data_IF_443870380986
#
_entry.id   IF_443870380986
#
_cell.length_a   1.000
_cell.length_b   1.000
_cell.length_c   1.000
_cell.angle_alpha   90.00
_cell.angle_beta   90.00
_cell.angle_gamma   90.00
#
_symmetry.space_group_name_H-M   'P 1'
#
loop_
_entity.id
_entity.type
_entity.pdbx_description
1 polymer ?
#
# COMPACT_ATOMS: atom_id res chain seq x y z
N UNK A 1 -8.40 7.82 -21.20
CA UNK A 1 -8.07 9.42 -21.28
C UNK A 1 -7.93 10.05 -19.86
N UNK A 2 -7.37 9.71 -18.38
CA UNK A 2 -6.90 10.37 -17.60
C UNK A 2 -5.15 10.10 -17.54
N UNK A 3 -4.83 9.20 -18.46
CA UNK A 3 -3.80 9.12 -18.32
C UNK A 3 -2.65 10.54 -19.26
N UNK A 4 -3.67 10.32 -20.11
CA UNK A 4 -3.35 11.34 -21.36
C UNK A 4 -3.55 12.85 -20.74
N UNK A 5 -4.16 13.17 -19.83
CA UNK A 5 -3.77 14.30 -19.16
C UNK A 5 -2.78 14.36 -18.25
N UNK A 6 -2.68 13.21 -17.86
CA UNK A 6 -1.25 13.47 -16.73
C UNK A 6 -0.45 13.59 -17.00
N UNK A 7 -0.28 13.18 -18.50
CA UNK A 7 1.00 12.89 -18.90
C UNK A 7 2.01 14.52 -19.34
N UNK A 8 1.32 15.33 -19.84
CA UNK A 8 1.79 16.60 -19.85
C UNK A 8 2.30 17.66 -17.89
N UNK A 9 1.53 17.22 -17.44
CA UNK A 9 1.83 17.37 -16.16
C UNK A 9 3.10 16.84 -15.92
N UNK A 10 2.93 15.13 -15.93
CA UNK A 10 4.52 14.85 -15.36
C UNK A 10 5.26 15.73 -16.18
N UNK A 11 5.58 15.31 -17.88
CA UNK A 11 6.45 15.84 -18.77
C UNK A 11 7.19 17.01 -17.97
N UNK A 12 6.40 17.78 -17.38
CA UNK A 12 6.73 19.51 -17.15
C UNK A 12 7.23 19.81 -15.93
N UNK A 13 7.03 18.76 -14.79
CA UNK A 13 7.16 18.32 -13.72
C UNK A 13 8.90 17.88 -13.79
N UNK A 14 9.22 16.90 -14.59
CA UNK A 14 9.85 16.14 -15.10
C UNK A 14 10.95 17.06 -16.33
N UNK A 15 10.54 17.94 -16.73
CA UNK A 15 11.40 19.08 -17.10
C UNK A 15 12.52 19.68 -15.90
N UNK A 16 11.37 20.43 -15.25
CA UNK A 16 11.72 21.07 -14.20
C UNK A 16 13.02 20.69 -13.20
N UNK A 17 12.94 19.11 -12.41
CA UNK A 17 14.15 18.72 -12.12
C UNK A 17 14.82 18.37 -12.83
N UNK A 18 14.86 18.08 -13.70
CA UNK A 18 16.31 18.02 -14.75
C UNK A 18 17.16 19.31 -14.99
N UNK A 19 16.00 20.30 -15.30
CA UNK A 19 16.95 21.49 -15.72
C UNK A 19 17.56 22.20 -14.28
N UNK A 20 16.73 21.89 -13.05
CA UNK A 20 17.01 22.18 -11.84
C UNK A 20 18.47 21.83 -11.63
N UNK A 21 18.78 20.15 -12.31
CA UNK A 21 19.49 19.19 -11.67
C UNK A 21 21.16 20.01 -12.39
N UNK A 22 20.38 19.68 -13.81
CA UNK A 22 21.72 20.35 -14.81
C UNK A 22 22.34 22.05 -14.05
N UNK A 23 21.70 23.15 -14.13
CA UNK A 23 21.65 24.08 -13.46
C UNK A 23 22.73 23.98 -12.46
N UNK A 24 22.27 22.43 -11.74
CA UNK A 24 23.54 22.76 -10.38
C UNK A 24 24.26 22.00 -10.26
N UNK A 25 24.62 20.96 -11.03
CA UNK A 25 25.64 20.33 -11.49
C UNK A 25 26.92 21.10 -12.29
N UNK A 26 26.68 22.25 -13.09
CA UNK A 26 27.24 23.32 -13.82
C UNK A 26 27.72 24.12 -13.03
N UNK A 27 27.10 24.39 -11.46
CA UNK A 27 27.64 25.60 -10.71
C UNK A 27 28.89 24.69 -10.08
N UNK A 28 28.22 23.52 -9.88
CA UNK A 28 29.68 22.34 -9.11
C UNK A 28 31.01 22.53 -10.06
N UNK A 29 30.87 22.19 -10.96
CA UNK A 29 32.19 22.40 -11.96
C UNK A 29 31.80 22.19 -13.27
N UNK A 30 32.93 22.87 -13.76
CA UNK A 30 32.67 23.49 -15.56
C UNK A 30 32.48 21.88 -16.58
N UNK A 31 32.96 21.01 -15.99
CA UNK A 31 32.43 19.41 -16.84
C UNK A 31 31.52 19.32 -16.78
N UNK A 32 30.50 19.78 -15.97
CA UNK A 32 29.02 19.45 -15.86
C UNK A 32 28.41 20.09 -16.66
N UNK A 33 29.08 21.19 -17.62
CA UNK A 33 28.62 21.91 -17.93
C UNK A 33 29.02 21.79 -19.65
N UNK A 34 29.58 21.12 -20.21
CA UNK A 34 29.94 20.35 -21.31
C UNK A 34 28.77 19.80 -22.42
N UNK A 35 28.36 20.47 -23.39
CA UNK A 35 27.44 19.65 -24.31
C UNK A 35 26.83 18.39 -23.99
N UNK A 36 28.12 17.32 -24.10
CA UNK A 36 28.52 16.07 -24.30
C UNK A 36 27.97 15.59 -22.87
N UNK A 37 28.44 16.12 -21.93
CA UNK A 37 28.09 15.72 -20.60
C UNK A 37 26.17 15.87 -20.19
N UNK A 38 25.69 17.55 -20.81
CA UNK A 38 24.50 17.66 -20.68
C UNK A 38 23.65 16.81 -21.08
N UNK A 39 24.07 16.26 -22.69
CA UNK A 39 23.37 15.58 -24.01
C UNK A 39 23.03 14.10 -22.79
N UNK A 40 24.03 13.65 -22.43
CA UNK A 40 24.21 11.75 -21.78
C UNK A 40 23.36 12.02 -20.42
N UNK A 41 23.69 13.18 -19.62
CA UNK A 41 23.25 12.83 -18.52
C UNK A 41 21.13 13.08 -18.76
N UNK A 42 20.84 14.00 -19.41
CA UNK A 42 19.31 14.01 -20.41
C UNK A 42 18.93 13.04 -20.74
N UNK A 43 19.69 12.28 -21.32
CA UNK A 43 19.40 10.98 -22.30
C UNK A 43 18.83 9.87 -21.40
N UNK A 44 20.13 9.89 -20.24
CA UNK A 44 20.02 8.70 -19.13
C UNK A 44 18.37 8.97 -18.41
N UNK A 45 18.72 10.52 -17.71
CA UNK A 45 17.21 11.10 -17.02
C UNK A 45 15.89 10.82 -17.45
N UNK A 46 15.82 10.99 -19.04
CA UNK A 46 14.61 10.51 -20.01
C UNK A 46 14.21 9.37 -20.20
N UNK A 47 15.19 8.81 -20.60
CA UNK A 47 15.32 6.86 -20.59
C UNK A 47 14.47 6.27 -19.24
N UNK A 48 14.96 6.97 -18.04
CA UNK A 48 14.80 6.69 -16.89
C UNK A 48 12.99 7.13 -16.36
N UNK A 49 12.70 8.02 -16.98
CA UNK A 49 11.61 8.85 -16.27
C UNK A 49 10.45 8.09 -17.25
N UNK A 50 10.78 7.82 -18.69
CA UNK A 50 9.92 7.03 -19.42
C UNK A 50 9.58 5.78 -19.18
N UNK A 51 10.23 5.16 -18.09
CA UNK A 51 9.80 4.11 -18.20
C UNK A 51 8.55 3.73 -17.10
N UNK A 52 8.17 4.91 -16.49
CA UNK A 52 6.52 4.88 -16.33
C UNK A 52 6.07 4.54 -17.18
N UNK A 53 6.31 5.31 -18.31
CA UNK A 53 5.35 4.73 -19.97
C UNK A 53 5.36 3.70 -20.35
N UNK A 54 6.34 3.38 -20.86
CA UNK A 54 7.23 2.43 -21.27
C UNK A 54 6.77 1.14 -20.79
N UNK A 55 7.16 0.67 -19.15
CA UNK A 55 6.30 -0.35 -18.42
C UNK A 55 5.14 -0.55 -18.47
N UNK A 56 3.81 0.53 -19.15
CA UNK A 56 2.33 0.05 -19.37
C UNK A 56 2.73 -0.39 -20.52
N UNK A 57 3.43 0.20 -21.82
CA UNK A 57 3.04 -0.01 -23.11
C UNK A 57 3.69 -1.48 -23.54
N UNK A 58 4.89 -1.47 -22.93
CA UNK A 58 5.65 -2.84 -23.47
C UNK A 58 5.41 -3.54 -22.46
N UNK A 59 4.43 -5.41 -22.77
CA UNK A 59 4.61 -6.31 -22.05
C UNK A 59 5.24 -7.35 -22.57
N UNK A 60 5.86 -7.24 -23.28
CA UNK A 60 6.48 -8.38 -23.78
C UNK A 60 7.65 -8.02 -24.52
N UNK A 61 9.06 -8.37 -24.30
CA UNK A 61 9.25 -10.04 -23.81
C UNK A 61 9.12 -9.72 -22.24
N UNK A 62 9.03 -10.70 -21.08
CA UNK A 62 8.44 -10.89 -20.04
C UNK A 62 9.44 -9.99 -18.99
N UNK A 63 10.78 -10.81 -19.15
CA UNK A 63 11.68 -10.00 -18.04
C UNK A 63 12.34 -8.82 -18.56
N UNK A 64 12.02 -8.12 -19.78
CA UNK A 64 11.87 -6.65 -20.20
C UNK A 64 10.57 -5.46 -19.28
N UNK A 65 9.87 -6.46 -19.45
CA UNK A 65 8.54 -5.64 -18.93
C UNK A 65 8.97 -5.94 -17.48
N UNK A 66 9.25 -6.91 -16.95
CA UNK A 66 9.66 -6.72 -15.06
C UNK A 66 10.73 -5.77 -15.38
N UNK A 67 12.00 -5.78 -15.92
CA UNK A 67 12.84 -4.75 -15.74
C UNK A 67 12.38 -3.24 -15.39
N UNK A 68 11.55 -3.18 -16.39
CA UNK A 68 10.93 -1.54 -16.57
C UNK A 68 9.97 -1.37 -15.80
N UNK A 69 9.50 -2.41 -15.01
CA UNK A 69 8.30 -2.10 -13.64
C UNK A 69 9.39 -1.62 -12.47
N UNK A 70 10.40 -2.40 -12.68
CA UNK A 70 11.55 -2.41 -11.16
C UNK A 70 12.12 -0.97 -11.21
N UNK A 71 12.62 -0.82 -12.46
CA UNK A 71 13.23 0.57 -12.79
C UNK A 71 12.13 1.83 -12.50
N UNK A 72 11.04 1.26 -12.79
CA UNK A 72 10.15 2.54 -13.15
C UNK A 72 9.41 2.75 -11.62
N UNK A 73 9.03 1.60 -10.51
CA UNK A 73 8.81 1.79 -9.47
C UNK A 73 9.89 2.41 -8.10
N UNK A 74 11.07 2.34 -8.41
CA UNK A 74 12.24 2.65 -7.94
C UNK A 74 12.61 4.30 -8.39
N UNK A 75 12.27 4.96 -9.65
CA UNK A 75 12.12 6.16 -10.35
C UNK A 75 10.57 6.79 -9.12
N UNK A 76 9.79 6.29 -9.60
CA UNK A 76 8.21 6.95 -9.16
C UNK A 76 8.76 7.33 -7.31
N UNK A 77 8.95 6.57 -6.71
CA UNK A 77 9.33 6.54 -5.33
C UNK A 77 10.52 7.88 -5.24
N UNK A 78 11.49 7.64 -6.34
CA UNK A 78 12.85 8.59 -5.83
C UNK A 78 13.03 10.35 -6.33
N UNK A 79 11.87 10.02 -7.61
CA UNK A 79 11.46 11.74 -8.25
C UNK A 79 10.67 12.07 -7.20
N UNK A 80 9.97 11.77 -6.59
CA UNK A 80 8.34 11.94 -5.62
C UNK A 80 9.59 13.36 -4.89
N UNK A 81 10.63 12.30 -3.64
CA UNK A 81 11.26 12.96 -3.01
C UNK A 81 12.20 14.19 -3.88
N UNK A 82 12.74 13.95 -4.88
CA UNK A 82 13.50 14.67 -6.03
C UNK A 82 12.35 15.99 -5.94
N UNK A 83 11.44 15.92 -6.72
CA UNK A 83 10.31 16.98 -6.86
C UNK A 83 9.93 17.78 -5.62
N UNK A 84 9.78 17.14 -4.32
CA UNK A 84 9.58 17.82 -3.00
C UNK A 84 11.15 18.30 -2.16
N UNK A 85 11.79 18.10 -2.55
CA UNK A 85 13.15 18.16 -2.11
C UNK A 85 13.70 19.82 -2.55
N UNK A 86 13.24 19.40 -3.90
CA UNK A 86 14.09 21.10 -4.99
C UNK A 86 12.73 21.82 -5.06
N UNK A 87 11.51 21.45 -4.80
CA UNK A 87 10.62 22.19 -4.28
C UNK A 87 10.64 22.81 -3.27
N UNK A 88 11.23 22.19 -2.17
CA UNK A 88 11.54 23.16 -0.86
C UNK A 88 12.55 24.19 -0.60
N UNK A 89 13.76 23.92 -1.29
CA UNK A 89 14.57 24.34 -1.74
C UNK A 89 14.27 25.70 -2.27
N UNK A 90 14.06 25.46 -3.33
CA UNK A 90 13.54 26.66 -4.30
C UNK A 90 12.46 27.89 -3.48
N UNK A 91 11.43 26.97 -2.72
CA UNK A 91 10.49 27.91 -2.11
C UNK A 91 11.51 28.36 -0.79
N UNK A 92 11.80 28.06 -0.12
CA UNK A 92 12.73 28.28 0.78
C UNK A 92 13.80 29.67 0.34
N UNK A 93 14.24 29.65 -0.74
CA UNK A 93 15.17 30.20 -1.42
C UNK A 93 14.17 31.59 -2.08
N UNK A 94 12.67 31.69 -2.66
CA UNK A 94 11.62 32.82 -2.86
C UNK A 94 11.79 33.21 -1.77
N UNK A 95 11.11 32.73 -0.10
CA UNK A 95 10.69 33.15 0.58
C UNK A 95 12.15 34.45 1.56
N UNK A 96 13.18 33.90 1.38
CA UNK A 96 14.37 34.53 1.63
C UNK A 96 14.62 35.49 1.08
N UNK A 97 14.33 35.13 0.02
CA UNK A 97 15.07 36.65 -1.22
C UNK A 97 14.18 37.93 -1.21
N UNK A 98 12.56 37.63 -0.46
CA UNK A 98 11.60 38.45 -0.21
C UNK A 98 11.85 38.54 1.30
N UNK A 99 12.68 38.53 2.33
CA UNK A 99 12.49 38.68 3.84
C UNK A 99 14.31 39.65 3.83
N UNK A 100 13.81 40.21 4.71
CA UNK A 100 15.02 41.37 4.99
C UNK A 100 15.86 40.38 6.09
N UNK A 101 16.08 38.87 5.99
CA UNK A 101 16.64 38.09 6.88
C UNK A 101 18.16 37.66 5.85
N UNK A 102 18.18 37.80 4.74
CA UNK A 102 19.25 37.08 3.70
C UNK A 102 19.58 38.53 2.83
N UNK A 103 20.86 38.94 2.66
CA UNK A 103 21.13 39.70 1.62
C UNK A 103 21.21 39.05 0.13
N UNK A 104 20.44 39.96 -0.51
CA UNK A 104 20.24 39.88 -2.22
C UNK A 104 21.34 39.22 -2.55
N UNK A 105 22.89 39.27 -2.11
CA UNK A 105 24.09 39.03 -2.95
C UNK A 105 24.31 37.29 -2.85
N UNK A 106 23.26 36.48 -1.53
CA UNK A 106 23.73 35.37 -1.32
C UNK A 106 22.75 34.20 -2.51
N UNK A 107 21.52 34.83 -3.16
CA UNK A 107 21.06 34.36 -3.90
C UNK A 107 21.71 34.13 -5.57
N UNK A 108 22.64 34.83 -5.67
CA UNK A 108 23.36 35.21 -6.97
C UNK A 108 24.75 34.14 -6.66
N UNK A 109 25.10 34.07 -5.18
CA UNK A 109 26.68 33.08 -5.07
C UNK A 109 27.02 31.65 -5.54
N UNK A 110 27.13 31.55 -6.38
CA UNK A 110 27.89 30.23 -6.70
C UNK A 110 28.13 28.92 -5.84
N UNK A 111 28.29 29.55 -4.91
CA UNK A 111 28.55 28.64 -3.14
C UNK A 111 27.72 28.65 -2.73
N UNK A 112 26.11 29.04 -2.45
CA UNK A 112 25.15 29.16 -1.71
C UNK A 112 24.21 28.18 -2.42
N UNK A 113 23.91 28.40 -3.99
CA UNK A 113 23.50 27.58 -4.95
C UNK A 113 23.95 25.94 -5.13
N UNK A 114 25.23 25.63 -5.17
CA UNK A 114 26.06 24.64 -4.58
C UNK A 114 25.83 23.96 -3.69
N UNK A 115 26.10 24.50 -2.78
CA UNK A 115 25.92 24.18 -1.03
C UNK A 115 23.90 23.53 -1.07
N UNK A 116 23.13 24.46 -1.26
CA UNK A 116 21.64 23.78 -1.27
C UNK A 116 21.33 22.59 -2.27
N UNK A 117 21.99 22.78 -3.25
CA UNK A 117 21.87 21.38 -4.23
C UNK A 117 22.18 19.88 -3.88
N UNK A 118 23.47 20.30 -3.61
CA UNK A 118 24.86 19.28 -2.36
C UNK A 118 23.16 19.05 -1.40
N UNK A 119 23.15 19.43 -0.09
CA UNK A 119 22.37 19.44 1.17
C UNK A 119 20.70 18.36 0.35
N UNK A 120 20.15 19.18 -0.42
CA UNK A 120 19.11 18.25 -1.36
C UNK A 120 19.23 17.21 -1.55
N UNK A 121 20.45 17.13 -2.31
CA UNK A 121 20.78 15.85 -3.25
C UNK A 121 20.73 14.59 -2.02
N UNK A 122 22.06 15.19 -1.07
CA UNK A 122 22.00 13.79 0.23
C UNK A 122 20.77 13.44 0.88
N UNK A 123 19.92 14.33 1.22
CA UNK A 123 18.44 14.26 1.70
C UNK A 123 17.59 13.41 0.57
N UNK A 124 17.46 13.55 -0.20
CA UNK A 124 16.86 12.87 -1.53
C UNK A 124 17.71 11.40 -1.39
N UNK A 125 19.00 11.19 -1.98
CA UNK A 125 19.50 9.70 -1.63
C UNK A 125 18.97 9.39 -0.28
N UNK A 126 19.30 10.14 0.89
CA UNK A 126 18.89 8.92 2.10
C UNK A 126 17.62 9.09 2.51
N UNK A 127 16.39 9.57 1.66
CA UNK A 127 15.39 9.25 2.33
C UNK A 127 14.88 8.29 1.01
N UNK A 128 15.86 8.06 -0.12
CA UNK A 128 15.11 7.12 -1.31
C UNK A 128 15.53 5.96 -0.94
N UNK A 129 17.03 5.73 -0.08
CA UNK A 129 17.73 4.69 -0.18
C UNK A 129 16.97 4.05 1.53
N UNK A 130 17.38 4.68 2.30
CA UNK A 130 16.15 4.18 3.75
C UNK A 130 14.99 4.06 3.55
N UNK A 131 13.66 4.75 2.38
CA UNK A 131 12.37 4.06 2.11
C UNK A 131 12.65 2.56 1.57
N UNK A 132 13.47 2.79 0.18
CA UNK A 132 13.66 0.97 -0.04
C UNK A 132 13.75 -0.24 0.91
N UNK A 133 15.19 0.09 1.56
CA UNK A 133 15.37 -0.60 2.56
C UNK A 133 14.37 -0.96 4.07
N UNK A 134 13.62 0.13 4.42
CA UNK A 134 12.57 0.23 5.18
C UNK A 134 11.48 -0.56 4.48
N UNK A 135 11.33 -0.47 3.02
CA UNK A 135 9.85 -1.42 2.76
C UNK A 135 10.10 -3.01 3.06
N UNK A 136 11.56 -3.27 3.17
CA UNK A 136 11.39 -4.63 3.03
C UNK A 136 11.13 -5.19 4.61
N UNK A 137 11.76 -4.49 5.32
CA UNK A 137 11.78 -4.69 6.89
C UNK A 137 10.21 -4.89 7.55
N UNK A 138 9.83 -6.22 7.94
CA UNK A 138 8.70 -6.30 8.43
C UNK A 138 8.72 -6.58 10.23
N UNK A 139 7.53 -5.54 10.31
CA UNK A 139 7.32 -4.97 11.78
C UNK A 139 5.80 -6.02 12.37
N UNK A 140 6.60 -6.29 13.56
CA UNK A 140 4.66 -7.02 14.38
C UNK A 140 4.28 -5.56 15.25
N UNK A 141 3.04 -4.94 14.94
CA UNK A 141 2.39 -4.40 15.72
C UNK A 141 1.34 -4.95 16.93
N UNK A 142 0.88 -4.83 18.46
CA UNK A 142 0.44 -5.26 19.20
C UNK A 142 -0.75 -4.69 19.32
N UNK A 143 -2.19 -4.79 19.29
CA UNK A 143 -3.62 -4.50 19.65
C UNK A 143 -3.97 -4.79 20.62
N UNK A 144 -4.52 -4.48 22.19
CA UNK A 144 -5.46 -5.19 23.01
C UNK A 144 -6.84 -4.61 23.06
N UNK A 145 -7.76 -5.41 23.17
CA UNK A 145 -8.72 -4.90 23.26
C UNK A 145 -9.64 -5.54 23.87
N UNK A 146 -10.89 -5.56 24.48
CA UNK A 146 -11.55 -6.13 25.19
C UNK A 146 -12.87 -6.17 24.82
N UNK A 147 -13.60 -7.35 24.73
CA UNK A 147 -14.84 -7.86 24.68
C UNK A 147 -15.87 -7.75 25.58
N UNK A 148 -17.11 -7.04 25.60
CA UNK A 148 -18.14 -7.42 26.58
C UNK A 148 -18.58 -8.97 26.19
N UNK A 149 -19.22 -9.53 25.35
CA UNK A 149 -19.37 -10.94 24.77
C UNK A 149 -18.65 -11.62 24.96
N UNK A 150 -19.21 -13.01 26.21
CA UNK A 150 -18.07 -14.01 26.16
C UNK A 150 -18.18 -15.21 24.99
N UNK A 151 -17.09 -15.54 24.69
CA UNK A 151 -16.54 -16.55 24.08
C UNK A 151 -16.50 -17.91 24.51
N UNK A 152 -17.01 -18.63 24.75
CA UNK A 152 -16.65 -19.81 25.21
C UNK A 152 -15.54 -20.49 25.03
N UNK A 153 -14.56 -21.06 26.29
CA UNK A 153 -13.47 -21.73 25.95
C UNK A 153 -12.35 -21.24 25.67
N UNK A 154 -11.99 -19.08 26.02
CA UNK A 154 -10.93 -18.89 25.16
C UNK A 154 -10.78 -17.75 26.47
N UNK A 155 -10.19 -17.33 27.33
CA UNK A 155 -9.65 -16.01 28.03
C UNK A 155 -9.13 -14.82 27.13
N UNK A 156 -8.29 -15.17 25.76
CA UNK A 156 -7.97 -14.11 25.01
C UNK A 156 -7.61 -15.05 23.81
N UNK A 157 -8.10 -14.31 22.72
CA UNK A 157 -8.48 -14.68 21.04
C UNK A 157 -6.99 -13.63 20.58
N UNK A 158 -6.36 -14.32 19.79
CA UNK A 158 -5.16 -14.11 19.17
C UNK A 158 -5.39 -13.79 17.41
N UNK A 159 -5.70 -13.07 17.13
CA UNK A 159 -5.64 -12.80 15.74
C UNK A 159 -4.32 -12.24 14.78
N UNK A 160 -3.85 -13.07 14.02
CA UNK A 160 -2.74 -12.07 13.01
C UNK A 160 -3.91 -11.39 12.16
N UNK A 161 -3.38 -10.39 11.87
CA UNK A 161 -4.09 -9.22 10.81
C UNK A 161 -3.10 -8.71 9.72
N UNK A 162 -3.01 -9.14 8.73
CA UNK A 162 -2.53 -8.84 7.67
C UNK A 162 -3.43 -8.54 6.21
N UNK A 163 -2.76 -7.22 5.30
CA UNK A 163 -3.36 -6.88 4.67
C UNK A 163 -2.46 -6.40 3.28
N UNK A 164 -2.95 -5.71 2.07
CA UNK A 164 -1.76 -4.89 1.21
C UNK A 164 -0.82 -6.01 0.85
N UNK A 165 -1.03 -7.53 0.45
CA UNK A 165 0.39 -7.80 0.64
C UNK A 165 0.90 -7.45 -1.34
N UNK A 166 0.05 -7.62 -1.97
CA UNK A 166 0.43 -6.71 -3.26
C UNK A 166 1.32 -7.78 -3.80
N UNK A 167 1.46 -9.19 -4.03
CA UNK A 167 1.77 -9.64 -4.94
C UNK A 167 2.24 -9.44 -6.29
N UNK A 168 2.97 -9.77 -6.60
CA UNK A 168 3.67 -8.68 -8.02
C UNK A 168 5.23 -8.55 -8.35
N UNK A 169 5.29 -6.89 -8.88
CA UNK A 169 6.66 -7.42 -8.89
C UNK A 169 7.75 -6.62 -7.91
N UNK A 170 7.08 -6.14 -6.91
CA UNK A 170 7.55 -5.88 -5.84
C UNK A 170 7.63 -6.73 -4.38
N UNK A 171 6.56 -7.55 -4.41
CA UNK A 171 6.50 -8.67 -3.09
C UNK A 171 7.24 -9.88 -4.35
N UNK A 172 8.25 -10.49 -3.52
CA UNK A 172 8.56 -12.17 -4.04
C UNK A 172 8.30 -13.26 -2.14
N UNK A 173 8.77 -13.96 -3.47
CA UNK A 173 8.73 -15.61 -2.40
C UNK A 173 9.77 -15.32 -1.12
N UNK A 174 10.93 -14.53 -1.31
CA UNK A 174 11.81 -14.73 -0.07
C UNK A 174 11.00 -13.70 1.01
N UNK A 175 10.22 -12.76 0.37
CA UNK A 175 9.12 -12.33 1.45
C UNK A 175 7.93 -12.87 2.19
N UNK A 176 7.55 -13.20 1.59
CA UNK A 176 6.14 -14.56 1.85
C UNK A 176 6.92 -15.17 2.75
N UNK A 177 8.16 -15.69 2.80
CA UNK A 177 8.67 -16.94 3.40
C UNK A 177 9.12 -16.28 4.81
N UNK A 178 9.29 -15.11 5.00
CA UNK A 178 9.65 -14.54 6.15
C UNK A 178 8.44 -13.95 7.01
N UNK A 179 7.46 -13.56 6.02
CA UNK A 179 6.20 -13.17 6.43
C UNK A 179 5.34 -14.37 7.32
N UNK A 180 5.33 -15.69 6.48
CA UNK A 180 4.92 -16.42 7.02
C UNK A 180 5.77 -17.07 8.25
N UNK A 181 6.84 -17.21 8.41
CA UNK A 181 7.76 -17.44 9.62
C UNK A 181 7.45 -16.98 10.76
N UNK A 182 7.08 -15.42 10.11
CA UNK A 182 7.00 -14.70 11.38
C UNK A 182 5.93 -14.17 11.64
N UNK A 183 4.54 -14.74 11.21
CA UNK A 183 2.80 -15.49 11.65
C UNK A 183 2.97 -16.32 12.56
N UNK A 184 3.54 -17.27 11.97
CA UNK A 184 3.59 -18.73 13.00
C UNK A 184 4.22 -18.73 13.99
N UNK A 185 5.71 -17.78 14.60
CA UNK A 185 6.05 -17.33 15.43
C UNK A 185 4.97 -16.32 16.54
N UNK A 186 4.31 -15.50 15.92
CA UNK A 186 3.07 -15.36 16.46
C UNK A 186 2.01 -16.41 17.41
N UNK A 187 2.33 -17.80 16.94
CA UNK A 187 0.79 -18.53 17.41
C UNK A 187 -0.51 -18.06 17.18
N UNK A 188 -0.84 -17.66 16.12
CA UNK A 188 -2.11 -16.92 16.56
C UNK A 188 -3.47 -17.66 16.18
N UNK A 189 -4.58 -17.58 16.94
CA UNK A 189 -5.81 -18.86 16.94
C UNK A 189 -6.13 -18.29 15.35
N UNK A 190 -6.08 -17.24 15.17
CA UNK A 190 -6.89 -17.10 13.84
C UNK A 190 -6.03 -16.38 12.94
N UNK A 191 -6.21 -16.00 11.45
CA UNK A 191 -5.18 -15.65 10.90
C UNK A 191 -6.20 -14.61 9.70
N UNK A 192 -6.23 -12.98 9.65
CA UNK A 192 -6.72 -12.32 8.76
C UNK A 192 -6.30 -11.61 7.35
N UNK A 193 -6.79 -11.84 6.36
CA UNK A 193 -5.95 -11.86 5.40
C UNK A 193 -6.87 -10.15 4.42
N UNK A 194 -6.85 -8.93 4.90
CA UNK A 194 -8.02 -8.28 4.40
C UNK A 194 -7.52 -7.45 3.26
N UNK A 195 -7.76 -7.76 2.61
CA UNK A 195 -7.57 -8.08 0.75
C UNK A 195 -6.48 -7.19 0.08
N UNK A 196 -6.28 -7.17 -0.92
CA UNK A 196 -5.34 -6.40 -1.53
C UNK A 196 -4.19 -7.70 -1.61
N UNK A 197 -4.41 -8.84 -1.91
CA UNK A 197 -3.22 -9.73 -2.31
C UNK A 197 -2.76 -9.40 -3.31
N UNK A 198 -3.37 -9.14 -4.40
CA UNK A 198 -3.00 -9.08 -5.39
C UNK A 198 -2.39 -7.63 -5.73
N UNK A 199 -1.69 -7.50 -6.88
CA UNK A 199 -1.22 -6.04 -7.38
C UNK A 199 -2.30 -6.02 -9.40
N UNK A 200 -3.30 -6.08 -9.20
CA UNK A 200 -3.74 -5.67 -10.08
C UNK A 200 -3.80 -6.68 -11.45
N UNK A 201 -2.59 -7.42 -11.38
CA UNK A 201 -2.04 -8.16 -12.64
C UNK A 201 -1.63 -9.75 -12.05
N UNK A 202 -2.39 -10.67 -12.49
CA UNK A 202 -1.80 -12.14 -12.02
C UNK A 202 -0.83 -12.55 -12.40
N UNK A 203 -0.37 -12.38 -14.10
CA UNK A 203 0.86 -11.72 -15.02
C UNK A 203 1.93 -11.54 -13.68
N UNK A 204 1.74 -10.56 -12.98
CA UNK A 204 3.16 -10.01 -12.61
C UNK A 204 3.44 -10.87 -11.21
N UNK A 205 3.21 -11.89 -10.64
CA UNK A 205 3.42 -13.05 -10.35
C UNK A 205 4.49 -13.84 -10.39
N UNK A 206 5.58 -13.84 -10.59
CA UNK A 206 7.16 -14.65 -11.10
C UNK A 206 6.12 -16.09 -10.90
N UNK A 207 5.92 -16.51 -10.05
CA UNK A 207 5.72 -18.36 -10.03
C UNK A 207 4.33 -18.31 -8.86
N UNK A 208 3.22 -18.08 -9.00
CA UNK A 208 1.52 -17.72 -8.45
C UNK A 208 1.67 -19.24 -7.60
N UNK A 209 1.72 -20.57 -8.18
CA UNK A 209 1.68 -21.53 -7.52
C UNK A 209 2.94 -21.79 -6.57
N UNK A 210 4.00 -21.34 -6.28
CA UNK A 210 5.06 -21.18 -5.13
C UNK A 210 4.62 -20.25 -3.91
N UNK A 211 4.40 -19.29 -4.56
CA UNK A 211 3.45 -18.33 -3.37
C UNK A 211 2.37 -18.91 -2.63
N UNK A 212 1.30 -19.23 -3.60
CA UNK A 212 0.28 -20.35 -2.62
C UNK A 212 0.74 -21.42 -1.87
N UNK A 213 1.70 -22.00 -2.45
CA UNK A 213 2.66 -22.70 -1.49
C UNK A 213 3.11 -22.21 -0.02
N UNK A 214 3.82 -21.35 -0.21
CA UNK A 214 4.36 -21.16 0.92
C UNK A 214 3.51 -20.21 1.75
N UNK A 215 1.55 -19.79 1.14
CA UNK A 215 1.45 -19.32 2.02
C UNK A 215 0.44 -20.47 2.12
N UNK A 216 0.27 -21.41 2.49
CA UNK A 216 -0.30 -22.75 2.88
C UNK A 216 0.30 -22.98 4.12
N UNK A 217 1.71 -22.72 4.39
CA UNK A 217 2.22 -23.38 5.32
C UNK A 217 2.07 -22.36 6.49
N UNK A 218 1.40 -20.95 6.31
CA UNK A 218 0.48 -20.35 7.75
C UNK A 218 -0.52 -21.47 8.91
N UNK A 219 -0.35 -20.90 9.80
CA UNK A 219 -0.82 -22.04 11.09
C UNK A 219 -1.45 -20.91 11.89
N UNK A 220 -2.60 -21.46 12.27
CA UNK A 220 -3.44 -20.85 13.12
C UNK A 220 -4.57 -22.25 13.43
N UNK A 221 -5.40 -21.82 14.64
CA UNK A 221 -6.04 -22.78 15.32
C UNK A 221 -7.43 -23.27 14.14
N UNK A 222 -7.96 -21.77 13.83
CA UNK A 222 -9.35 -21.77 13.09
C UNK A 222 -9.27 -21.32 11.66
N UNK A 223 -7.98 -21.23 11.08
CA UNK A 223 -7.82 -21.10 10.03
C UNK A 223 -7.38 -19.77 9.18
N UNK A 224 -6.92 -19.80 8.15
CA UNK A 224 -6.72 -18.45 7.53
C UNK A 224 -8.23 -18.16 6.64
N UNK A 225 -8.59 -16.98 6.78
CA UNK A 225 -9.72 -16.39 5.90
C UNK A 225 -9.08 -15.12 5.30
N UNK A 226 -9.92 -14.45 4.31
CA UNK A 226 -9.49 -13.58 3.68
C UNK A 226 -11.02 -12.69 3.09
N UNK A 227 -10.70 -11.50 2.28
CA UNK A 227 -11.91 -11.09 1.06
C UNK A 227 -10.97 -10.64 0.68
N UNK A 228 -11.86 -10.08 -0.21
CA UNK A 228 -11.32 -9.41 -1.69
C UNK A 228 -10.79 -7.81 -1.62
N UNK A 229 -9.94 -7.41 -1.85
CA UNK A 229 -9.39 -5.65 -1.58
C UNK A 229 -9.83 -5.18 -3.20
N UNK A 230 -9.62 -3.76 -3.67
CA UNK A 230 -9.71 -3.17 -4.71
C UNK A 230 -8.34 -3.20 -5.55
N UNK A 231 -7.34 -4.32 -5.39
CA UNK A 231 -6.77 -4.55 -6.01
C UNK A 231 -6.53 -6.27 -6.77
N UNK A 232 -7.41 -6.41 -5.91
CA UNK A 232 -7.92 -8.08 -6.21
C UNK A 232 -8.90 -8.35 -7.39
N UNK A 233 -8.26 -7.51 -8.77
CA UNK A 233 -8.97 -7.25 -9.99
C UNK A 233 -8.23 -6.94 -10.73
N UNK A 234 -8.37 -7.69 -11.74
CA UNK A 234 -7.43 -7.76 -12.98
C UNK A 234 -7.43 -6.43 -13.77
N UNK A 235 -6.81 -5.59 -13.99
CA UNK A 235 -6.44 -4.09 -14.35
C UNK A 235 -5.23 -3.53 -14.63
N UNK A 236 -5.37 -2.43 -15.60
CA UNK A 236 -4.06 -1.66 -15.97
C UNK A 236 -3.98 -1.05 -15.09
N UNK A 237 -2.67 -0.94 -14.45
CA UNK A 237 -2.19 -0.04 -13.48
C UNK A 237 -0.94 1.23 -14.32
N UNK A 238 -0.95 2.55 -13.96
CA UNK A 238 0.07 3.06 -14.18
C UNK A 238 0.10 4.11 -13.05
N UNK A 239 1.34 4.24 -12.95
CA UNK A 239 1.56 4.92 -11.20
C UNK A 239 1.22 4.59 -9.74
N UNK A 240 0.75 3.40 -10.26
CA UNK A 240 -0.18 2.79 -8.58
C UNK A 240 -1.53 3.01 -9.10
N UNK A 241 -1.96 3.78 -9.94
CA UNK A 241 -3.82 4.25 -9.86
C UNK A 241 -4.12 3.07 -11.30
N UNK A 242 -5.24 2.65 -10.80
CA UNK A 242 -6.15 1.92 -12.04
C UNK A 242 -6.66 2.22 -13.29
N UNK A 243 -6.59 1.75 -13.97
CA UNK A 243 -7.55 2.44 -15.65
C UNK A 243 -7.66 0.90 -16.19
N UNK A 244 -9.10 1.73 -16.21
CA UNK A 244 -9.57 -0.15 -16.57
C UNK A 244 -11.18 0.25 -17.07
N UNK A 245 -12.26 -0.11 -17.66
CA UNK A 245 -13.45 -0.33 -17.77
C UNK A 245 -14.28 -1.32 -16.93
N UNK A 246 -15.42 -1.62 -16.79
CA UNK A 246 -15.77 -2.70 -16.57
C UNK A 246 -15.43 -3.81 -17.19
N UNK A 247 -15.35 -4.61 -16.59
CA UNK A 247 -15.30 -6.08 -17.12
C UNK A 247 -16.39 -7.14 -16.81
N UNK A 248 -16.82 -8.25 -17.37
CA UNK A 248 -17.67 -9.09 -17.82
C UNK A 248 -17.55 -9.92 -16.80
N UNK A 249 -16.76 -10.42 -15.98
CA UNK A 249 -16.20 -11.50 -15.26
C UNK A 249 -14.92 -11.18 -14.34
N UNK A 250 -14.92 -11.72 -13.46
CA UNK A 250 -13.63 -12.07 -12.48
C UNK A 250 -12.63 -12.75 -13.25
N UNK A 251 -11.23 -12.51 -12.87
CA UNK A 251 -10.20 -13.68 -13.15
C UNK A 251 -10.40 -14.81 -12.11
N UNK A 252 -10.66 -15.78 -12.53
CA UNK A 252 -11.04 -17.23 -11.86
C UNK A 252 -9.54 -17.24 -10.87
N UNK A 253 -8.48 -17.06 -11.78
CA UNK A 253 -7.05 -17.15 -11.13
C UNK A 253 -6.92 -16.66 -9.91
N UNK A 254 -7.35 -15.61 -9.39
CA UNK A 254 -7.31 -15.40 -7.81
C UNK A 254 -7.85 -15.86 -6.91
N UNK A 255 -9.56 -16.34 -7.18
CA UNK A 255 -9.98 -17.17 -6.37
C UNK A 255 -9.54 -18.67 -6.25
N UNK A 256 -8.85 -19.25 -6.92
CA UNK A 256 -7.41 -20.25 -7.34
C UNK A 256 -6.64 -20.18 -6.63
N UNK A 257 -5.72 -19.38 -6.69
CA UNK A 257 -4.89 -18.90 -5.44
C UNK A 257 -5.10 -19.34 -4.43
N UNK A 258 -6.09 -18.29 -3.40
CA UNK A 258 -6.58 -18.42 -2.29
C UNK A 258 -6.64 -19.87 -2.22
N UNK A 259 -7.68 -20.30 -3.17
CA UNK A 259 -7.42 -22.03 -2.88
C UNK A 259 -6.90 -22.78 -2.36
N UNK A 260 -5.72 -22.67 -3.26
CA UNK A 260 -4.07 -23.28 -3.24
C UNK A 260 -3.21 -22.99 -2.56
N UNK A 261 -3.76 -21.27 -1.58
CA UNK A 261 -2.99 -21.08 -0.05
C UNK A 261 -3.71 -21.57 0.76
N UNK A 262 -4.72 -22.35 0.62
CA UNK A 262 -5.53 -22.93 1.99
C UNK A 262 -5.88 -21.87 2.94
N UNK A 263 -6.17 -20.68 2.44
CA UNK A 263 -7.36 -19.36 2.26
C UNK A 263 -8.89 -19.99 2.01
N UNK A 264 -9.79 -19.37 2.87
CA UNK A 264 -10.85 -19.19 2.97
C UNK A 264 -11.73 -18.13 2.48
N UNK A 265 -12.09 -17.73 1.00
CA UNK A 265 -12.47 -16.70 0.88
C UNK A 265 -14.19 -16.72 1.46
N UNK A 266 -14.15 -14.98 1.65
CA UNK A 266 -15.10 -14.20 2.49
C UNK A 266 -15.25 -13.53 1.60
N UNK A 267 -16.90 -13.48 0.53
CA UNK A 267 -17.31 -12.45 -0.06
C UNK A 267 -18.68 -12.28 -0.06
N UNK A 268 -19.03 -11.14 1.04
CA UNK A 268 -20.46 -10.79 1.64
C UNK A 268 -20.93 -12.34 2.26
N UNK A 269 -19.94 -13.24 2.51
CA UNK A 269 -20.31 -14.33 3.35
C UNK A 269 -20.01 -14.10 4.91
N UNK A 270 -20.77 -14.95 5.95
CA UNK A 270 -21.05 -15.17 7.12
C UNK A 270 -20.65 -16.71 7.70
N UNK A 271 -19.45 -16.66 8.61
CA UNK A 271 -18.86 -17.95 8.68
C UNK A 271 -19.34 -18.13 10.54
N UNK A 272 -19.92 -19.14 11.44
CA UNK A 272 -19.72 -19.50 12.46
C UNK A 272 -18.60 -20.02 12.93
N UNK A 273 -17.81 -19.80 14.06
CA UNK A 273 -16.92 -20.25 13.69
C UNK A 273 -15.95 -21.04 15.12
N UNK A 274 -16.65 -22.71 15.46
CA UNK A 274 -16.86 -22.97 15.79
C UNK A 274 -17.74 -23.62 17.36
N UNK A 275 -18.78 -22.50 16.86
CA UNK A 275 -19.87 -21.75 17.68
C UNK A 275 -19.69 -21.37 18.89
N UNK A 276 -18.11 -20.20 18.82
CA UNK A 276 -17.91 -19.75 19.53
C UNK A 276 -17.88 -17.81 18.81
N UNK A 277 -17.36 -17.24 17.78
CA UNK A 277 -17.97 -16.33 16.94
C UNK A 277 -18.12 -16.03 15.60
N UNK A 278 -18.45 -15.28 14.91
CA UNK A 278 -19.26 -15.05 13.71
C UNK A 278 -17.83 -14.29 13.17
N UNK A 279 -17.63 -14.87 12.18
CA UNK A 279 -16.82 -13.73 10.85
C UNK A 279 -17.37 -13.67 9.83
N UNK A 280 -17.14 -12.59 9.58
CA UNK A 280 -18.21 -11.69 8.06
C UNK A 280 -16.82 -10.88 7.58
N UNK A 281 -17.04 -11.71 6.25
CA UNK A 281 -16.08 -11.43 5.23
C UNK A 281 -16.96 -10.16 4.21
N UNK A 282 -16.88 -9.10 4.10
CA UNK A 282 -17.21 -8.02 3.18
C UNK A 282 -17.03 -7.88 2.14
N UNK A 283 -17.49 -7.38 0.79
CA UNK A 283 -17.31 -7.69 -0.74
C UNK A 283 -16.48 -6.21 -0.68
N UNK A 284 -15.43 -6.00 -1.50
CA UNK A 284 -14.80 -4.60 -1.78
C UNK A 284 -15.90 -4.03 -2.98
N UNK A 285 -16.02 -2.30 -2.41
CA UNK A 285 -17.15 -1.94 -3.59
C UNK A 285 -16.20 -1.24 -4.78
N UNK A 286 -15.24 -1.69 -4.82
CA UNK A 286 -14.54 -1.52 -6.27
C UNK A 286 -14.98 -2.71 -7.58
N UNK A 287 -14.63 -4.04 -6.51
CA UNK A 287 -14.96 -5.02 -7.16
C UNK A 287 -16.91 -4.98 -8.15
N UNK A 288 -17.73 -4.45 -7.30
CA UNK A 288 -19.19 -4.44 -7.56
C UNK A 288 -19.52 -2.92 -8.62
N UNK A 289 -18.61 -2.12 -8.54
CA UNK A 289 -18.56 -1.11 -9.64
C UNK A 289 -17.60 -1.82 -11.33
N UNK A 290 -17.07 -2.65 -10.75
CA UNK A 290 -15.96 -2.99 -12.23
C UNK A 290 -16.10 -4.13 -12.81
N UNK A 291 -16.94 -5.15 -12.25
CA UNK A 291 -17.36 -6.18 -12.73
C UNK A 291 -18.85 -6.66 -12.47
N UNK A 292 -19.36 -6.40 -14.23
CA UNK A 292 -20.85 -6.69 -14.29
C UNK A 292 -21.65 -7.77 -13.66
N UNK A 293 -20.76 -9.08 -13.43
CA UNK A 293 -21.18 -10.27 -12.82
C UNK A 293 -21.94 -10.14 -11.65
N UNK A 294 -20.93 -9.14 -10.88
CA UNK A 294 -21.56 -9.25 -9.21
C UNK A 294 -22.10 -8.56 -8.55
N UNK A 295 -22.89 -9.08 -7.54
CA UNK A 295 -24.15 -8.33 -7.32
C UNK A 295 -23.60 -7.27 -6.85
N UNK A 296 -24.68 -6.83 -6.61
CA UNK A 296 -24.33 -5.22 -5.16
C UNK A 296 -24.27 -5.97 -3.61
N UNK A 297 -23.24 -5.23 -3.23
CA UNK A 297 -22.40 -5.56 -2.29
C UNK A 297 -23.71 -5.63 -0.98
N UNK A 298 -23.66 -6.06 -0.24
CA UNK A 298 -24.65 -6.54 0.91
C UNK A 298 -24.90 -4.99 1.84
N UNK A 299 -25.61 -4.79 2.66
CA UNK A 299 -25.51 -3.76 3.60
C UNK A 299 -25.31 -4.61 4.90
N UNK A 300 -24.28 -3.71 5.76
CA UNK A 300 -23.79 -4.23 7.06
C UNK A 300 -25.05 -5.15 8.04
N UNK A 301 -26.12 -3.98 8.06
CA UNK A 301 -27.44 -4.83 8.66
C UNK A 301 -27.96 -6.23 7.82
N UNK A 302 -28.23 -6.12 6.73
CA UNK A 302 -27.81 -7.51 5.67
C UNK A 302 -27.35 -8.80 5.77
N UNK A 303 -25.83 -8.45 6.40
CA UNK A 303 -24.88 -9.35 6.58
C UNK A 303 -25.75 -10.10 8.30
N UNK A 304 -25.70 -9.00 8.72
CA UNK A 304 -25.75 -9.34 10.79
C UNK A 304 -27.14 -9.40 11.29
N UNK A 305 -27.99 -9.50 10.54
CA UNK A 305 -29.60 -9.05 10.91
C UNK A 305 -29.74 -10.57 11.72
N UNK A 306 -29.23 -11.66 11.24
CA UNK A 306 -30.25 -12.74 11.25
C UNK A 306 -28.84 -13.38 12.19
N UNK A 307 -27.65 -12.69 13.31
CA UNK A 307 -26.84 -13.64 13.74
C UNK A 307 -26.86 -13.12 14.98
N UNK A 308 -27.03 -14.10 16.19
CA UNK A 308 -27.15 -14.36 17.69
C UNK A 308 -25.96 -13.14 18.09
N UNK A 309 -26.71 -12.11 18.49
CA UNK A 309 -25.79 -11.08 18.90
C UNK A 309 -25.34 -11.60 20.39
N UNK A 310 -25.48 -12.40 20.97
CA UNK A 310 -24.78 -12.06 22.20
C UNK A 310 -23.18 -12.87 22.14
N UNK A 311 -23.11 -13.66 21.07
CA UNK A 311 -21.77 -14.07 20.41
C UNK A 311 -21.08 -12.56 19.87
N UNK A 312 -20.00 -12.63 19.97
CA UNK A 312 -18.53 -11.88 19.46
C UNK A 312 -18.67 -12.17 17.54
N UNK A 313 -19.42 -10.57 16.79
CA UNK A 313 -18.89 -10.93 15.77
C UNK A 313 -17.67 -10.02 14.88
N UNK A 314 -16.86 -10.34 14.13
CA UNK A 314 -15.51 -9.91 13.87
C UNK A 314 -16.31 -9.75 12.23
N UNK A 315 -15.91 -8.86 11.75
CA UNK A 315 -15.93 -8.17 9.97
C UNK A 315 -14.30 -7.94 9.60
N UNK A 316 -14.70 -8.31 8.30
CA UNK A 316 -13.24 -8.16 7.93
C UNK A 316 -13.86 -7.32 6.85
N UNK A 317 -13.22 -5.97 6.46
CA UNK A 317 -14.01 -4.94 5.42
C UNK A 317 -12.24 -4.31 5.08
N UNK A 318 -11.76 -4.55 3.73
CA UNK A 318 -10.86 -4.21 3.26
C UNK A 318 -10.57 -2.15 3.49
N UNK A 319 -11.57 -1.83 2.98
CA UNK A 319 -11.67 -0.44 3.03
C UNK A 319 -12.51 -0.11 4.36
N UNK A 320 -11.48 1.13 5.34
CA UNK A 320 -11.80 1.67 6.46
C UNK A 320 -12.91 2.51 6.51
N UNK A 321 -14.22 2.05 5.85
CA UNK A 321 -15.59 3.31 5.64
C UNK A 321 -16.78 2.21 6.00
N UNK A 322 -17.62 3.60 6.29
CA UNK A 322 -18.97 3.11 7.22
C UNK A 322 -18.60 2.37 8.56
N UNK A 323 -17.34 3.03 8.90
CA UNK A 323 -17.33 2.09 10.60
C UNK A 323 -18.60 2.55 11.50
N UNK A 324 -19.17 3.46 11.48
CA UNK A 324 -20.38 3.71 12.33
C UNK A 324 -22.01 2.57 11.98
N UNK A 325 -22.24 2.69 10.59
CA UNK A 325 -23.16 1.18 9.99
C UNK A 325 -22.55 -0.18 10.37
N UNK A 326 -21.50 -0.52 10.63
CA UNK A 326 -20.67 -1.64 10.99
C UNK A 326 -21.31 -1.89 12.23
N UNK A 327 -21.05 -0.59 13.14
CA UNK A 327 -20.63 -0.66 14.61
C UNK A 327 -22.20 -0.74 15.20
N UNK A 328 -23.21 -0.17 14.22
CA UNK A 328 -24.49 -0.03 14.50
C UNK A 328 -25.44 -1.19 13.97
N UNK A 329 -24.16 -2.01 13.20
CA UNK A 329 -24.92 -3.37 12.86
C UNK A 329 -24.56 -4.58 13.80
N UNK A 330 -23.73 -3.89 14.85
CA UNK A 330 -23.37 -4.99 16.07
C UNK A 330 -21.84 -5.80 15.94
N UNK A 331 -21.13 -5.01 15.13
CA UNK A 331 -20.11 -5.65 14.86
C UNK A 331 -19.54 -5.46 15.87
N UNK A 332 -18.36 -5.88 16.67
CA UNK A 332 -17.49 -5.87 17.67
C UNK A 332 -15.58 -4.82 17.45
N UNK A 333 -15.89 -6.17 16.28
CA UNK A 333 -14.29 -5.76 15.74
C UNK A 333 -14.18 -5.77 14.26
N UNK A 334 -13.64 -4.65 13.76
CA UNK A 334 -13.90 -4.55 12.37
C UNK A 334 -11.86 -4.61 11.78
N UNK A 335 -11.93 -5.03 10.74
CA UNK A 335 -10.38 -6.02 10.60
C UNK A 335 -10.21 -4.96 9.00
N UNK A 336 -9.61 -4.13 8.56
CA UNK A 336 -8.82 -3.41 7.63
C UNK A 336 -7.68 -3.28 6.99
N UNK A 337 -7.49 -2.66 5.62
CA UNK A 337 -6.38 -2.42 5.63
C UNK A 337 -6.34 -1.54 4.00
N UNK A 338 -5.91 -1.07 3.13
CA UNK A 338 -6.27 -0.20 1.97
C UNK A 338 -5.06 0.69 2.14
N UNK A 339 -5.11 1.62 2.82
CA UNK A 339 -4.52 2.88 3.35
C UNK A 339 -2.80 3.29 3.41
N UNK A 340 -2.26 1.96 3.52
CA UNK A 340 -0.91 1.83 3.59
C UNK A 340 -0.53 2.82 4.79
N UNK A 341 -1.22 3.48 5.50
CA UNK A 341 -0.71 4.31 6.56
C UNK A 341 0.06 5.25 5.63
N UNK A 342 -0.70 5.77 4.26
CA UNK A 342 -0.21 6.79 3.41
C UNK A 342 0.94 6.01 2.59
N UNK A 343 1.77 4.99 2.97
CA UNK A 343 3.26 4.71 2.64
C UNK A 343 4.45 5.62 2.44
N UNK A 344 4.07 6.76 1.73
CA UNK A 344 5.44 7.78 1.96
C UNK A 344 4.68 8.92 2.37
N UNK A 345 5.77 9.21 3.55
CA UNK A 345 5.81 10.67 3.89
C UNK A 345 5.58 11.98 2.90
N UNK A 346 4.82 12.90 2.66
CA UNK A 346 3.54 13.62 3.15
C UNK A 346 2.23 12.32 3.46
N UNK A 347 2.27 11.63 2.76
CA UNK A 347 0.78 10.99 2.37
C UNK A 347 0.22 11.08 3.65
N UNK A 348 1.13 10.16 4.37
CA UNK A 348 0.13 9.72 5.69
C UNK A 348 -0.82 10.97 6.44
N UNK A 349 0.05 12.13 6.65
CA UNK A 349 -0.33 13.49 7.34
C UNK A 349 -1.77 14.27 6.54
N UNK A 350 -2.11 13.49 5.18
CA UNK A 350 -3.04 13.49 4.40
C UNK A 350 -4.59 12.65 5.10
N UNK A 351 -4.29 11.34 5.23
CA UNK A 351 -4.96 10.53 5.59
C UNK A 351 -6.57 10.65 6.48
N UNK A 352 -5.94 11.30 7.43
CA UNK A 352 -6.54 11.54 8.23
C UNK A 352 -8.11 12.78 8.00
N UNK A 353 -7.75 13.27 6.60
CA UNK A 353 -9.11 14.16 6.09
C UNK A 353 -9.69 13.19 5.38
N UNK A 354 -9.05 11.89 4.33
CA UNK A 354 -10.09 10.95 3.79
C UNK A 354 -10.69 9.85 4.62
N UNK A 355 -10.10 9.23 5.58
CA UNK A 355 -10.56 8.28 6.43
C UNK A 355 -10.52 8.54 7.94
N UNK A 356 -12.05 7.61 8.67
CA UNK A 356 -12.06 7.94 9.85
C UNK A 356 -10.76 7.28 10.70
N UNK A 357 -10.44 6.03 10.26
CA UNK A 357 -9.12 5.01 10.89
C UNK A 357 -8.46 5.13 9.49
N UNK A 358 -7.42 5.58 9.68
CA UNK A 358 -6.61 5.96 8.10
C UNK A 358 -5.06 4.58 9.06
N UNK A 359 -5.57 4.03 10.34
CA UNK A 359 -4.51 3.84 10.87
C UNK A 359 -4.56 3.07 12.16
N UNK A 360 -4.26 1.57 12.19
CA UNK A 360 -4.37 1.42 13.83
C UNK A 360 -5.60 0.95 14.81
N UNK A 361 -5.57 1.38 15.68
CA UNK A 361 -7.01 1.17 16.67
C UNK A 361 -7.90 2.51 17.25
N UNK A 362 -9.08 2.09 16.52
CA UNK A 362 -10.05 3.08 16.87
C UNK A 362 -11.20 2.45 17.59
N UNK A 363 -11.82 3.39 18.65
CA UNK A 363 -13.21 2.50 19.14
C UNK A 363 -14.08 3.53 18.86
N UNK A 364 -15.24 2.97 17.96
CA UNK A 364 -16.52 3.47 17.47
C UNK A 364 -17.74 2.83 18.07
N UNK A 365 -18.35 3.35 18.71
CA UNK A 365 -19.67 3.10 19.40
C UNK A 365 -18.87 1.77 20.62
N UNK A 366 -19.34 0.58 20.54
CA UNK A 366 -19.19 -0.67 21.06
C UNK A 366 -18.09 -1.25 19.92
N UNK A 367 -18.00 -1.13 19.04
CA UNK A 367 -17.17 -1.60 18.19
C UNK A 367 -15.35 -0.89 18.02
N UNK A 368 -14.56 -2.00 17.89
CA UNK A 368 -13.51 -1.45 17.39
C UNK A 368 -13.10 -1.80 16.26
N UNK A 369 -12.02 -0.94 15.59
CA UNK A 369 -11.90 -0.67 14.04
C UNK A 369 -10.15 -1.11 13.96
N UNK A 370 -9.13 -1.71 13.38
CA UNK A 370 -7.88 -1.86 13.14
C UNK A 370 -7.40 -2.36 12.24
N UNK A 371 -7.06 -0.93 11.27
CA UNK A 371 -6.66 -0.82 10.25
C UNK A 371 -5.02 -0.86 10.16
N UNK A 372 -4.32 -2.07 9.44
CA UNK A 372 -3.15 -1.99 9.18
C UNK A 372 -2.67 -1.45 8.17
N UNK A 373 -1.32 -0.38 8.33
CA UNK A 373 -0.57 -0.14 7.23
C UNK A 373 0.21 -1.22 6.26
N UNK A 374 -0.53 -2.44 6.40
CA UNK A 374 -0.47 -3.35 5.31
C UNK A 374 0.67 -4.09 5.64
N UNK A 375 1.72 -5.62 4.78
CA UNK A 375 2.59 -5.99 4.90
C UNK A 375 3.38 -5.92 3.71
N UNK A 376 2.97 -5.78 2.47
CA UNK A 376 3.01 -5.50 1.37
C UNK A 376 3.58 -3.54 0.62
N UNK A 377 3.69 -3.39 -0.47
CA UNK A 377 4.13 -2.14 -1.16
C UNK A 377 3.43 -2.20 -2.21
N UNK A 378 2.39 -0.87 -2.56
CA UNK A 378 1.76 -0.66 -3.81
C UNK A 378 2.76 0.43 -4.39
N UNK A 379 2.76 0.44 -5.57
CA UNK A 379 3.35 1.09 -6.72
C UNK A 379 4.86 1.31 -6.29
N UNK A 380 5.25 2.41 -5.52
CA UNK A 380 6.78 2.53 -5.36
C UNK A 380 7.44 1.68 -4.24
N UNK A 381 8.33 1.01 -4.55
CA UNK A 381 9.16 -0.20 -3.40
C UNK A 381 9.42 0.34 -2.77
N UNK A 382 8.74 1.55 -1.85
CA UNK A 382 9.79 2.39 -0.61
C UNK A 382 7.92 2.49 0.27
N UNK A 383 8.96 2.56 1.78
CA UNK A 383 8.07 3.08 2.49
C UNK A 383 8.87 4.35 3.53
N UNK A 384 8.42 5.44 3.80
CA UNK A 384 9.09 6.58 4.62
C UNK A 384 7.85 7.19 5.09
N UNK A 385 8.21 7.08 6.84
CA UNK A 385 6.81 7.83 7.77
C UNK A 385 6.18 6.35 8.01
N UNK A 386 5.98 5.70 7.51
CA UNK A 386 5.23 4.35 7.65
C UNK A 386 5.91 3.07 7.90
N UNK A 387 5.65 1.98 8.52
CA UNK A 387 6.01 0.29 8.33
C UNK A 387 5.30 -0.65 7.53
N UNK A 388 6.25 -1.46 6.79
CA UNK A 388 5.61 -3.25 6.54
C UNK A 388 4.97 -3.77 8.08
N UNK A 389 4.23 -3.95 8.30
CA UNK A 389 3.95 -5.42 9.44
C UNK A 389 2.58 -5.77 9.42
N UNK A 390 2.95 -6.48 10.68
CA UNK A 390 1.43 -8.29 10.77
C UNK A 390 1.03 -7.20 12.00
N UNK A 391 -0.32 -6.63 12.12
CA UNK A 391 -0.80 -6.70 13.19
C UNK A 391 -1.31 -8.00 14.18
N UNK A 392 -1.39 -7.94 15.24
CA UNK A 392 -1.36 -8.97 16.32
C UNK A 392 -2.64 -8.12 16.99
N UNK A 393 -3.36 -8.74 16.93
CA UNK A 393 -4.64 -8.27 17.87
C UNK A 393 -5.40 -9.44 19.03
N UNK A 394 -5.01 -8.93 20.02
CA UNK A 394 -5.47 -9.61 21.23
C UNK A 394 -6.69 -9.26 21.73
N UNK A 395 -7.71 -9.75 21.14
CA UNK A 395 -9.26 -9.66 22.16
C UNK A 395 -9.35 -10.38 23.66
N UNK A 396 -9.14 -10.03 24.45
CA UNK A 396 -9.45 -9.89 25.86
C UNK A 396 -11.11 -10.38 25.97
N UNK A 397 -11.65 -11.80 26.11
CA UNK A 397 -12.84 -11.92 26.59
C UNK A 397 -12.85 -12.29 28.20
N UNK A 398 -14.45 -11.54 28.93
CA UNK A 398 -14.59 -12.04 29.71
C UNK A 398 -15.51 -13.06 30.09
N UNK A 399 -15.37 -13.87 30.48
CA UNK A 399 -15.77 -14.83 31.48
C UNK A 399 -17.12 -14.78 31.96
#
# INVERSE_FOLDING_TARGET
MAALFLAPFYLAVCFYVLNWMLKWMAVCNNIFALAAFRYGFSALYILTATTLLSSFLIKKPDGLHRTLKHISNLWLGTFLYALIGIGIADFIRILLYFSPLADASWFHSRLMFAATGFFTGVLILFFSFYGFFHAKKLYTTTWNISSAKSCSGHDTLKIALIADLHLGYNTDEIFLKRLVKRINKLQPDLIIVAGDTFDNDFHAIKHPQKCASILSALKSTYGTYCCYGNHDLDEAILAGFTFGGQKENADERFEQFFHDAGMTLLDDEVRLIENHFYLVGRKDPARCKKLISEKERLTPNQLTQHLNKSKPILIIDHQPKELSLLADAGADLILGGHTHNGQLFPGNLLLPLMWENPYGLLKKGNAYSVVTSGAGVWGPNMRLGTKSEICLVKIQIHS
#
